data_IF_216349504844
#
_entry.id   IF_216349504844
#
_cell.length_a   1.000
_cell.length_b   1.000
_cell.length_c   1.000
_cell.angle_alpha   90.00
_cell.angle_beta   90.00
_cell.angle_gamma   90.00
#
_symmetry.space_group_name_H-M   'P 1'
#
loop_
_entity.id
_entity.type
_entity.pdbx_description
1 polymer ?
#
# COMPACT_ATOMS: atom_id res chain seq x y z
N UNK A 1 15.88 12.98 14.23
CA UNK A 1 14.79 13.52 14.07
C UNK A 1 13.87 13.31 12.91
N UNK A 2 14.84 13.58 11.81
CA UNK A 2 14.50 13.55 10.39
C UNK A 2 13.24 12.13 9.62
N UNK A 3 14.52 11.42 10.32
CA UNK A 3 13.69 9.64 9.83
C UNK A 3 12.43 9.37 10.26
N UNK A 4 12.18 9.90 11.44
CA UNK A 4 10.62 9.63 11.98
C UNK A 4 9.69 9.98 11.78
N UNK A 5 9.90 11.69 10.83
CA UNK A 5 9.47 12.22 10.49
C UNK A 5 8.79 11.81 8.53
N UNK A 6 9.79 11.45 8.11
CA UNK A 6 9.71 10.80 6.72
C UNK A 6 9.36 9.67 6.61
N UNK A 7 9.67 8.48 8.37
CA UNK A 7 8.63 7.59 8.34
C UNK A 7 6.88 7.64 8.30
N UNK A 8 6.54 8.82 9.57
CA UNK A 8 5.42 8.87 9.04
C UNK A 8 4.65 9.39 7.87
N UNK A 9 5.59 10.33 6.82
CA UNK A 9 5.00 10.66 5.99
C UNK A 9 4.38 9.39 4.99
N UNK A 10 5.21 8.62 5.26
CA UNK A 10 5.21 6.81 4.07
C UNK A 10 4.29 6.26 4.46
N UNK A 11 4.31 6.57 5.70
CA UNK A 11 3.13 5.42 6.52
C UNK A 11 1.17 6.59 6.34
N UNK A 12 1.36 7.19 6.49
CA UNK A 12 0.08 8.36 6.04
C UNK A 12 -0.15 7.80 4.06
N UNK A 13 0.91 8.56 3.61
CA UNK A 13 0.89 8.11 2.46
C UNK A 13 0.49 7.06 1.45
N UNK A 14 0.61 5.55 2.57
CA UNK A 14 -0.21 4.19 2.30
C UNK A 14 -1.43 4.64 2.73
N UNK A 15 -1.54 4.79 4.07
CA UNK A 15 -2.92 4.91 4.36
C UNK A 15 -3.93 5.72 3.36
N UNK A 16 -3.37 7.12 2.83
CA UNK A 16 -4.60 7.56 1.37
C UNK A 16 -4.38 6.67 0.55
N UNK A 17 -3.26 6.23 -0.47
CA UNK A 17 -3.57 5.13 -1.05
C UNK A 17 -3.99 3.92 -1.24
N UNK A 18 -4.55 3.21 0.05
CA UNK A 18 -5.54 2.19 0.57
C UNK A 18 -6.75 2.77 0.41
N UNK A 19 -7.10 3.86 0.57
CA UNK A 19 -8.38 4.38 1.02
C UNK A 19 -9.01 4.95 -0.45
N UNK A 20 -7.51 5.87 -1.11
CA UNK A 20 -8.17 5.61 -2.43
C UNK A 20 -8.47 4.71 -3.57
N UNK A 21 -7.88 3.40 -3.24
CA UNK A 21 -7.77 2.54 -4.30
C UNK A 21 -9.07 2.09 -3.89
N UNK A 22 -9.83 1.90 -2.72
CA UNK A 22 -11.21 1.42 -2.32
C UNK A 22 -12.17 2.08 -2.23
N UNK A 23 -11.94 3.67 -2.42
CA UNK A 23 -13.15 4.42 -2.40
C UNK A 23 -13.44 4.06 -4.17
N UNK A 24 -12.58 4.22 -4.59
CA UNK A 24 -12.46 4.25 -6.69
C UNK A 24 -12.96 2.43 -6.99
N UNK A 25 -13.57 1.75 -5.70
CA UNK A 25 -14.34 0.42 -6.08
C UNK A 25 -13.11 -0.65 -6.90
N UNK A 26 -11.85 -0.21 -6.44
CA UNK A 26 -10.70 -0.93 -7.65
C UNK A 26 -11.16 -0.74 -8.84
N UNK A 27 -12.21 -0.12 -9.28
CA UNK A 27 -12.36 0.04 -10.85
C UNK A 27 -11.27 0.74 -11.56
N UNK A 28 -10.55 1.54 -11.12
CA UNK A 28 -9.60 2.80 -11.50
C UNK A 28 -8.39 2.81 -11.33
N UNK A 29 -7.15 1.80 -11.71
CA UNK A 29 -6.48 1.66 -11.56
C UNK A 29 -5.87 1.81 -12.37
N UNK A 30 -5.61 3.79 -12.17
CA UNK A 30 -4.83 4.50 -13.15
C UNK A 30 -3.35 4.29 -13.28
N UNK A 31 -2.03 4.49 -14.30
CA UNK A 31 -0.96 4.28 -14.62
C UNK A 31 -0.36 4.81 -13.22
N UNK A 32 -0.90 6.22 -12.43
CA UNK A 32 -0.32 6.83 -11.38
C UNK A 32 -0.54 5.79 -10.25
N UNK A 33 -1.58 5.45 -10.01
CA UNK A 33 -1.96 4.08 -8.74
C UNK A 33 -0.50 3.21 -8.87
N UNK A 34 -0.38 2.94 -9.92
CA UNK A 34 1.15 1.28 -10.21
C UNK A 34 1.82 1.92 -9.30
N UNK A 35 2.53 3.42 -10.36
CA UNK A 35 3.61 3.98 -9.64
C UNK A 35 3.69 4.60 -8.72
N UNK A 36 2.43 4.77 -8.13
CA UNK A 36 2.68 5.00 -6.39
C UNK A 36 2.70 4.11 -5.38
N UNK A 37 2.39 2.63 -5.75
CA UNK A 37 2.22 1.45 -4.60
C UNK A 37 3.70 1.28 -5.24
N UNK A 38 4.45 1.55 -5.92
CA UNK A 38 6.21 1.11 -6.61
C UNK A 38 6.49 1.95 -5.52
N UNK A 39 6.48 3.03 -5.95
CA UNK A 39 7.17 4.37 -4.68
C UNK A 39 7.07 3.88 -3.44
N UNK A 40 6.35 3.40 -2.73
CA UNK A 40 5.98 3.38 -1.31
C UNK A 40 6.36 1.89 -1.16
N UNK A 41 6.56 0.93 -2.04
CA UNK A 41 7.00 -0.01 -1.67
C UNK A 41 8.75 0.10 -1.74
N UNK A 42 8.95 0.80 -2.57
CA UNK A 42 10.58 1.09 -2.40
C UNK A 42 11.37 2.12 -0.97
N UNK A 43 9.90 3.03 -0.44
CA UNK A 43 10.70 3.71 0.30
C UNK A 43 10.39 3.02 1.77
N UNK A 44 9.05 1.46 1.67
CA UNK A 44 9.03 0.79 2.43
C UNK A 44 10.65 0.34 2.81
N UNK A 45 11.36 -0.15 1.81
CA UNK A 45 12.43 -1.40 1.95
C UNK A 45 13.61 -0.53 2.52
N UNK A 46 13.73 0.94 1.84
CA UNK A 46 14.31 2.08 2.67
C UNK A 46 14.48 2.08 3.88
N UNK A 47 13.28 2.28 4.81
CA UNK A 47 13.09 1.86 6.18
C UNK A 47 12.82 0.37 6.90
N UNK A 48 13.39 -0.25 6.34
CA UNK A 48 13.64 -1.44 6.61
C UNK A 48 12.17 -2.28 7.42
N UNK A 49 11.01 -1.78 6.53
CA UNK A 49 9.68 -1.91 6.38
C UNK A 49 9.53 -3.67 5.41
N UNK A 50 10.43 -4.54 5.41
CA UNK A 50 10.20 -5.70 4.02
C UNK A 50 8.84 -6.43 4.14
N UNK A 51 8.12 -6.06 5.25
CA UNK A 51 6.45 -7.55 5.38
C UNK A 51 5.91 -6.09 4.45
N UNK A 52 6.01 -4.49 4.62
CA UNK A 52 5.25 -3.52 4.05
C UNK A 52 5.31 -3.19 2.76
N UNK A 53 6.70 -3.42 2.30
CA UNK A 53 7.24 -4.01 0.95
C UNK A 53 6.74 -4.32 -0.08
N UNK A 54 6.63 -6.08 0.77
CA UNK A 54 6.33 -7.29 -0.10
C UNK A 54 4.71 -7.08 -0.24
N UNK A 55 4.10 -6.76 0.39
CA UNK A 55 2.42 -6.10 0.78
C UNK A 55 2.30 -5.58 -0.29
N UNK A 56 2.83 -4.35 -0.15
CA UNK A 56 3.11 -3.29 -1.81
C UNK A 56 2.96 -4.20 -2.87
N UNK A 57 3.97 -4.45 -3.08
CA UNK A 57 4.49 -5.02 -4.37
C UNK A 57 3.45 -6.60 -4.54
N UNK A 58 3.05 -7.13 -3.96
CA UNK A 58 2.23 -7.97 -4.02
C UNK A 58 0.70 -7.19 -4.51
N UNK A 59 0.00 -6.34 -3.70
CA UNK A 59 -0.91 -5.47 -4.81
C UNK A 59 -1.06 -5.18 -6.27
N UNK A 60 0.31 -4.24 -6.28
CA UNK A 60 1.26 -3.70 -7.45
C UNK A 60 0.92 -4.76 -8.34
N UNK A 61 1.45 -5.96 -8.14
CA UNK A 61 0.86 -6.95 -9.35
C UNK A 61 -0.66 -7.59 -9.56
N UNK A 62 -1.53 -7.81 -8.04
CA UNK A 62 -2.76 -7.53 -8.52
C UNK A 62 -3.65 -7.04 -9.16
N UNK A 63 -3.44 -5.84 -8.90
CA UNK A 63 -3.75 -4.22 -9.73
C UNK A 63 -3.19 -4.29 -11.24
N UNK A 64 -2.14 -4.80 -11.71
CA UNK A 64 -1.47 -4.96 -12.54
C UNK A 64 -2.89 -5.80 -13.63
N UNK A 65 -2.59 -7.27 -12.57
CA UNK A 65 -3.57 -8.01 -13.38
C UNK A 65 -4.87 -7.93 -14.09
N UNK A 66 -5.18 -6.90 -13.40
CA UNK A 66 -6.95 -6.04 -13.55
C UNK A 66 -6.68 -5.64 -15.24
N UNK A 67 -5.84 -4.98 -15.73
CA UNK A 67 -5.80 -4.53 -16.85
C UNK A 67 -5.85 -5.65 -18.18
N UNK A 68 -5.53 -7.01 -17.80
CA UNK A 68 -4.87 -7.73 -18.96
C UNK A 68 -5.63 -8.92 -18.49
N UNK A 69 -6.86 -8.98 -17.82
CA UNK A 69 -7.53 -10.44 -17.69
C UNK A 69 -9.09 -9.74 -17.12
N UNK A 70 -9.78 -10.71 -17.96
CA UNK A 70 -11.24 -10.96 -17.62
C UNK A 70 -12.04 -11.06 -16.03
N UNK A 71 -11.16 -12.02 -15.65
CA UNK A 71 -11.06 -12.73 -14.46
C UNK A 71 -10.07 -11.96 -13.39
N UNK A 72 -10.59 -10.74 -13.05
CA UNK A 72 -9.80 -10.17 -12.38
C UNK A 72 -10.62 -10.72 -10.59
N UNK A 73 -9.20 -10.74 -9.77
CA UNK A 73 -9.75 -11.64 -8.20
C UNK A 73 -9.94 -10.15 -7.62
N UNK A 74 -11.08 -9.88 -7.37
CA UNK A 74 -11.43 -8.46 -6.29
C UNK A 74 -11.14 -8.72 -5.16
N UNK A 75 -12.03 -9.95 -5.24
CA UNK A 75 -11.62 -10.62 -3.34
C UNK A 75 -10.03 -10.67 -2.88
N UNK A 76 -9.08 -10.83 -3.72
CA UNK A 76 -7.72 -10.67 -3.27
C UNK A 76 -7.28 -9.67 -3.32
N UNK A 77 -7.63 -8.78 -4.02
CA UNK A 77 -7.11 -6.85 -3.50
C UNK A 77 -7.87 -6.55 -2.52
N UNK A 78 -8.67 -7.04 -2.34
CA UNK A 78 -9.67 -6.50 -0.77
C UNK A 78 -8.69 -7.29 0.08
N UNK A 79 -8.60 -8.70 0.09
CA UNK A 79 -7.95 -9.17 1.49
C UNK A 79 -6.47 -8.62 1.55
N UNK A 80 -5.48 -8.42 0.28
CA UNK A 80 -4.76 -7.78 0.27
C UNK A 80 -4.47 -6.12 0.81
N UNK A 81 -5.54 -5.11 0.61
CA UNK A 81 -5.84 -4.09 1.28
C UNK A 81 -6.33 -4.32 2.38
N UNK A 82 -6.93 -5.20 3.21
CA UNK A 82 -7.01 -4.97 4.87
C UNK A 82 -5.73 -5.23 5.42
N UNK A 83 -5.28 -6.28 4.92
CA UNK A 83 -3.79 -6.85 5.80
C UNK A 83 -2.75 -5.27 5.99
N UNK A 84 -2.89 -4.66 4.50
CA UNK A 84 -1.74 -3.60 4.45
C UNK A 84 -2.81 -2.83 5.58
N UNK A 85 -3.68 -2.75 5.36
CA UNK A 85 -4.34 -1.28 6.28
C UNK A 85 -4.40 -1.61 8.08
N UNK A 86 -4.14 -3.19 8.45
CA UNK A 86 -3.99 -3.46 9.49
C UNK A 86 -2.66 -3.06 9.76
N UNK A 87 -1.46 -3.42 9.37
CA UNK A 87 0.21 -3.58 8.97
C UNK A 87 0.09 -1.90 9.76
N UNK A 88 -0.30 -1.11 8.40
CA UNK A 88 -0.04 0.68 8.48
C UNK A 88 -0.61 1.18 10.09
N UNK A 89 -2.04 0.41 10.06
CA UNK A 89 -2.13 0.75 11.65
C UNK A 89 -1.24 0.36 12.89
N UNK A 90 -0.88 -0.93 12.73
CA UNK A 90 0.12 -1.29 13.73
C UNK A 90 1.36 -0.46 13.93
N UNK A 91 2.04 -0.03 12.60
CA UNK A 91 2.83 1.07 12.86
C UNK A 91 2.88 2.24 13.44
N UNK A 92 1.78 2.70 12.93
CA UNK A 92 1.11 4.17 14.35
C UNK A 92 0.82 3.97 15.24
N UNK A 93 0.42 2.49 15.87
CA UNK A 93 0.38 2.62 17.29
C UNK A 93 1.77 2.19 17.92
N UNK A 94 2.94 1.69 17.34
CA UNK A 94 3.88 1.69 17.77
C UNK A 94 4.66 2.82 17.73
N UNK A 95 4.48 4.10 16.60
CA UNK A 95 5.09 4.88 16.51
C UNK A 95 4.37 6.23 18.01
N UNK A 96 3.00 5.79 18.12
CA UNK A 96 2.37 6.87 19.12
C UNK A 96 3.68 6.44 20.49
N UNK A 97 3.90 5.06 21.00
CA UNK A 97 4.56 4.82 21.76
C UNK A 97 5.67 5.55 21.85
N UNK A 98 6.53 5.94 21.07
CA UNK A 98 7.70 6.63 21.02
C UNK A 98 7.88 7.84 21.34
#
# INVERSE_FOLDING_TARGET
>A
MENNQDLKIMVDDIEMLLDGILLSGVSVTLGGTLREVNRLAVSCDKFGLKEGASMLFKLEEALKMKRHSLNFDLDEVVKILAVLGSYVSLIKDKMKKL
#
